data_IF_384765156694
#
_entry.id   IF_384765156694
#
_cell.length_a   1.000
_cell.length_b   1.000
_cell.length_c   1.000
_cell.angle_alpha   90.00
_cell.angle_beta   90.00
_cell.angle_gamma   90.00
#
_symmetry.space_group_name_H-M   'P 1'
#
loop_
_entity.id
_entity.type
_entity.pdbx_description
1 polymer ?
#
# COMPACT_ATOMS: atom_id res chain seq x y z
N UNK A 1 26.75 1.05 -28.05
CA UNK A 1 25.15 1.11 -26.97
C UNK A 1 25.00 -0.25 -27.41
N UNK A 2 24.51 -0.44 -26.08
CA UNK A 2 24.41 -2.58 -25.92
C UNK A 2 22.70 -2.31 -25.90
N UNK A 3 21.79 -3.78 -25.59
CA UNK A 3 20.59 -4.23 -25.59
C UNK A 3 20.73 -5.23 -24.90
N UNK A 4 19.37 -5.27 -23.75
CA UNK A 4 19.00 -6.88 -23.23
C UNK A 4 17.98 -6.68 -22.60
N UNK A 5 17.38 -7.25 -22.37
CA UNK A 5 15.73 -7.75 -21.85
C UNK A 5 15.58 -7.58 -20.28
N UNK A 6 14.60 -6.71 -19.52
CA UNK A 6 14.28 -6.56 -18.29
C UNK A 6 13.67 -8.02 -17.71
N UNK A 7 14.50 -8.58 -16.50
CA UNK A 7 14.45 -9.94 -16.13
C UNK A 7 13.08 -10.17 -15.34
N UNK A 8 12.34 -9.01 -15.02
CA UNK A 8 10.72 -9.19 -14.49
C UNK A 8 9.99 -9.84 -15.45
N UNK A 9 9.22 -11.20 -15.37
CA UNK A 9 8.96 -11.72 -15.79
C UNK A 9 7.85 -10.82 -16.74
N UNK A 10 6.81 -9.93 -15.68
CA UNK A 10 5.52 -9.48 -16.63
C UNK A 10 6.50 -8.03 -16.95
N UNK A 11 7.27 -7.28 -17.11
CA UNK A 11 7.91 -6.53 -17.67
C UNK A 11 8.62 -6.83 -19.16
N UNK A 12 9.14 -7.62 -19.07
CA UNK A 12 10.73 -7.90 -20.52
C UNK A 12 10.41 -6.74 -21.28
N UNK A 13 10.88 -5.88 -20.96
CA UNK A 13 11.08 -4.72 -21.83
C UNK A 13 12.40 -4.89 -22.46
N UNK A 14 12.65 -4.16 -24.09
CA UNK A 14 13.99 -4.02 -24.17
C UNK A 14 14.78 -3.03 -23.95
N UNK A 15 15.85 -2.84 -23.09
CA UNK A 15 16.68 -2.20 -22.10
C UNK A 15 17.79 -1.89 -23.22
N UNK A 16 17.88 -0.06 -23.39
CA UNK A 16 19.19 0.10 -23.90
C UNK A 16 20.09 1.14 -22.99
N UNK A 17 21.49 0.23 -22.97
CA UNK A 17 22.65 1.21 -22.03
C UNK A 17 23.51 1.02 -22.68
N UNK A 18 24.48 2.20 -21.80
CA UNK A 18 26.22 2.37 -22.33
C UNK A 18 26.59 1.21 -22.05
N UNK A 19 28.12 0.69 -22.55
CA UNK A 19 28.44 -0.35 -22.22
C UNK A 19 29.48 -0.15 -20.39
N UNK A 20 29.84 1.06 -20.33
CA UNK A 20 30.12 1.44 -19.27
C UNK A 20 29.21 1.15 -18.03
N UNK A 21 28.16 0.80 -17.85
CA UNK A 21 27.44 1.25 -16.69
C UNK A 21 27.30 -0.37 -16.36
N UNK A 22 27.49 -0.70 -15.13
CA UNK A 22 27.59 -1.86 -14.55
C UNK A 22 26.19 -2.38 -14.01
N UNK A 23 25.05 -1.40 -14.31
CA UNK A 23 23.82 -1.56 -13.68
C UNK A 23 23.13 -0.58 -14.58
N UNK A 24 21.65 -1.28 -15.22
CA UNK A 24 20.76 -0.71 -15.92
C UNK A 24 19.20 -0.92 -14.73
N UNK A 25 18.76 0.78 -14.69
CA UNK A 25 17.40 0.34 -14.26
C UNK A 25 16.16 0.53 -15.50
N UNK A 26 15.26 -0.52 -15.50
CA UNK A 26 14.25 -0.51 -16.01
C UNK A 26 12.99 0.78 -15.99
N UNK A 27 13.27 2.03 -16.84
CA UNK A 27 11.78 2.92 -16.66
C UNK A 27 10.35 2.21 -16.84
N UNK A 28 10.32 1.42 -17.32
CA UNK A 28 8.68 0.76 -17.01
C UNK A 28 8.23 0.21 -15.87
N UNK A 29 9.34 -0.80 -15.34
CA UNK A 29 8.54 -1.35 -13.63
C UNK A 29 9.76 -0.67 -12.90
N UNK A 30 11.07 -0.16 -12.85
CA UNK A 30 11.20 0.56 -12.24
C UNK A 30 12.39 -0.39 -10.97
N UNK A 31 12.90 -1.64 -11.99
CA UNK A 31 14.08 -2.72 -11.25
C UNK A 31 15.10 -2.11 -11.72
N UNK A 32 16.08 -2.94 -11.18
CA UNK A 32 17.54 -2.27 -11.79
C UNK A 32 18.40 -3.78 -11.58
N UNK A 33 18.98 -3.84 -12.46
CA UNK A 33 19.74 -4.85 -13.00
C UNK A 33 21.10 -4.80 -12.84
N UNK A 34 21.66 -5.86 -13.01
CA UNK A 34 23.39 -6.08 -13.22
C UNK A 34 23.27 -6.31 -14.83
N UNK A 35 24.07 -5.42 -15.58
CA UNK A 35 23.89 -5.32 -17.18
C UNK A 35 24.39 -6.65 -17.69
N UNK A 36 25.38 -6.89 -16.64
CA UNK A 36 25.95 -8.57 -17.75
C UNK A 36 24.85 -9.90 -17.32
N UNK A 37 23.68 -9.74 -16.44
CA UNK A 37 22.89 -10.73 -15.84
C UNK A 37 21.60 -10.43 -16.86
N UNK A 38 21.23 -9.34 -17.62
CA UNK A 38 20.46 -8.74 -18.50
C UNK A 38 20.47 -10.34 -20.13
N UNK A 39 18.99 -10.70 -20.15
CA UNK A 39 18.87 -11.65 -21.21
C UNK A 39 18.95 -11.20 -22.57
N UNK A 40 19.46 -12.15 -23.64
CA UNK A 40 19.84 -11.47 -24.91
C UNK A 40 20.58 -10.23 -25.11
N UNK A 41 21.52 -10.03 -24.35
CA UNK A 41 22.30 -8.86 -24.26
C UNK A 41 23.44 -9.02 -25.33
N UNK A 42 23.03 -7.98 -26.44
CA UNK A 42 23.91 -7.63 -27.90
C UNK A 42 24.26 -6.93 -27.62
N UNK A 43 25.21 -6.28 -28.27
CA UNK A 43 25.54 -4.66 -28.99
C UNK A 43 24.81 -4.59 -29.92
N UNK A 44 24.32 -3.31 -30.03
CA UNK A 44 23.99 -2.45 -30.75
C UNK A 44 24.46 -2.32 -32.29
N UNK A 45 24.21 -2.70 -33.11
CA UNK A 45 25.07 -2.29 -34.65
C UNK A 45 24.46 -1.10 -35.05
N UNK A 46 24.52 0.27 -35.35
CA UNK A 46 23.82 1.57 -35.51
C UNK A 46 24.52 1.34 -37.02
N UNK A 47 24.86 0.49 -37.71
CA UNK A 47 25.12 0.60 -39.18
C UNK A 47 24.03 -0.42 -39.87
N UNK A 48 23.65 -1.51 -39.33
CA UNK A 48 22.56 -2.78 -39.77
C UNK A 48 21.23 -2.87 -39.24
N UNK A 49 20.35 -1.29 -38.72
CA UNK A 49 19.43 -1.46 -38.24
C UNK A 49 18.48 -0.39 -39.02
N UNK A 50 17.80 -0.86 -39.55
CA UNK A 50 16.33 -0.11 -39.95
C UNK A 50 15.61 0.31 -38.79
N UNK A 51 16.31 0.54 -37.80
CA UNK A 51 15.61 0.81 -36.12
C UNK A 51 16.20 2.20 -35.85
N UNK A 52 16.86 3.19 -36.78
CA UNK A 52 17.21 4.16 -36.55
C UNK A 52 15.86 5.52 -35.93
N UNK A 53 14.45 4.95 -36.41
CA UNK A 53 13.37 5.61 -35.64
C UNK A 53 13.57 4.81 -34.15
N UNK A 54 13.55 3.65 -33.84
CA UNK A 54 13.68 2.95 -32.38
C UNK A 54 14.98 3.33 -31.40
N UNK A 55 15.77 3.97 -31.91
CA UNK A 55 16.96 4.90 -31.31
C UNK A 55 16.68 6.43 -31.47
N UNK A 56 15.97 6.89 -32.17
CA UNK A 56 15.29 8.44 -32.17
C UNK A 56 14.52 8.18 -30.64
N UNK A 57 13.59 7.44 -30.89
CA UNK A 57 12.58 6.45 -29.79
C UNK A 57 13.16 6.84 -28.18
N UNK A 58 14.58 6.26 -28.42
CA UNK A 58 14.94 6.31 -27.41
C UNK A 58 15.99 7.23 -26.87
N UNK A 59 16.06 8.16 -27.78
CA UNK A 59 16.66 9.57 -27.34
C UNK A 59 15.63 10.44 -27.40
N UNK A 60 14.24 10.67 -28.11
CA UNK A 60 13.20 10.66 -27.36
C UNK A 60 12.30 10.78 -25.95
N UNK A 61 13.04 9.36 -26.17
CA UNK A 61 13.24 9.25 -24.37
C UNK A 61 13.84 10.38 -23.18
N UNK A 62 14.26 11.44 -23.54
CA UNK A 62 14.72 12.63 -23.11
C UNK A 62 13.45 13.94 -23.53
N UNK A 63 12.74 13.21 -24.07
CA UNK A 63 11.28 13.99 -24.75
C UNK A 63 10.05 13.57 -24.11
N UNK A 64 10.19 12.79 -23.50
CA UNK A 64 9.33 11.87 -22.46
C UNK A 64 9.23 12.53 -21.63
N UNK A 65 8.12 12.56 -20.82
CA UNK A 65 8.31 12.93 -19.36
C UNK A 65 8.77 12.15 -18.37
N UNK A 66 9.29 12.55 -17.47
CA UNK A 66 9.80 11.37 -16.55
C UNK A 66 8.48 10.86 -15.71
N UNK A 67 8.34 9.57 -15.88
CA UNK A 67 6.83 8.45 -14.87
C UNK A 67 6.85 9.45 -13.82
N UNK A 68 5.87 9.97 -13.51
CA UNK A 68 5.56 9.65 -11.69
C UNK A 68 5.52 8.63 -11.07
N UNK A 69 6.08 8.66 -9.94
CA UNK A 69 6.33 7.01 -9.00
C UNK A 69 5.32 6.57 -9.26
N UNK A 70 3.67 7.09 -9.48
CA UNK A 70 2.14 6.45 -9.33
C UNK A 70 2.12 6.00 -10.34
N UNK A 71 2.84 5.98 -11.63
CA UNK A 71 2.97 5.05 -12.85
C UNK A 71 4.16 4.23 -13.09
N UNK A 72 4.72 3.80 -12.36
CA UNK A 72 5.70 2.76 -12.35
C UNK A 72 5.21 1.55 -12.20
N UNK A 73 5.50 0.51 -12.92
CA UNK A 73 4.96 -0.72 -12.70
C UNK A 73 5.80 -1.57 -12.23
N UNK A 74 5.23 -2.30 -11.45
CA UNK A 74 5.54 -3.15 -10.58
C UNK A 74 4.75 -4.91 -10.64
N UNK A 75 5.48 -5.81 -11.29
CA UNK A 75 4.46 -7.01 -11.71
C UNK A 75 3.42 -6.93 -12.46
N UNK A 76 3.82 -5.60 -13.25
CA UNK A 76 2.63 -5.19 -14.45
C UNK A 76 1.71 -4.51 -13.73
N UNK A 77 1.41 -3.83 -12.87
CA UNK A 77 0.73 -2.86 -12.18
C UNK A 77 1.16 -1.68 -12.12
N UNK A 78 0.68 -0.18 -12.38
CA UNK A 78 1.07 0.83 -11.17
C UNK A 78 -0.09 1.74 -10.56
N UNK A 79 0.22 2.10 -9.41
CA UNK A 79 -1.01 2.90 -8.13
C UNK A 79 -1.60 3.47 -9.16
N UNK A 80 -1.60 4.54 -10.53
CA UNK A 80 -2.59 4.70 -11.20
C UNK A 80 -3.63 4.04 -11.98
N UNK A 81 -3.05 2.53 -12.05
CA UNK A 81 -4.41 2.00 -12.96
C UNK A 81 -4.81 0.82 -11.35
N UNK A 82 -4.45 0.95 -10.72
CA UNK A 82 -4.70 0.17 -9.49
C UNK A 82 -5.90 1.49 -8.73
N UNK A 83 -5.76 2.75 -8.90
CA UNK A 83 -7.09 4.07 -8.54
C UNK A 83 -7.90 3.74 -9.39
N UNK A 84 -7.90 3.90 -11.12
CA UNK A 84 -9.21 3.85 -11.86
C UNK A 84 -9.84 1.94 -11.80
N UNK A 85 -9.16 0.87 -11.03
CA UNK A 85 -10.77 0.11 -11.26
C UNK A 85 -10.54 -0.37 -9.63
N UNK A 86 -9.78 0.17 -8.19
CA UNK A 86 -10.18 0.09 -7.21
C UNK A 86 -11.90 0.38 -6.87
N UNK A 87 -12.34 1.29 -7.60
CA UNK A 87 -14.15 1.24 -7.26
C UNK A 87 -14.81 0.69 -7.89
N UNK A 88 -14.38 -0.22 -8.72
CA UNK A 88 -15.31 -1.54 -9.18
C UNK A 88 -15.23 -2.76 -8.08
N UNK A 89 -13.85 -2.57 -7.19
CA UNK A 89 -13.94 -3.32 -6.02
C UNK A 89 -14.95 -3.58 -5.01
N UNK A 90 -15.25 -2.13 -4.73
CA UNK A 90 -16.51 -1.81 -3.94
C UNK A 90 -17.63 -2.61 -4.13
N UNK A 91 -17.91 -3.09 -5.18
CA UNK A 91 -19.10 -3.63 -5.77
C UNK A 91 -19.16 -5.38 -6.15
N UNK A 92 -17.75 -5.30 -6.57
CA UNK A 92 -17.73 -6.35 -7.72
C UNK A 92 -16.38 -7.06 -7.09
N UNK A 93 -16.71 -8.54 -7.34
CA UNK A 93 -15.64 -9.99 -7.25
C UNK A 93 -15.17 -10.01 -8.20
N UNK A 94 -14.69 -11.72 -8.29
CA UNK A 94 -14.32 -12.47 -9.18
C UNK A 94 -14.66 -13.63 -9.12
N UNK A 95 -15.50 -14.20 -10.04
CA UNK A 95 -15.77 -15.49 -9.95
C UNK A 95 -14.62 -16.37 -10.13
N UNK A 96 -14.44 -17.41 -9.07
CA UNK A 96 -13.20 -18.17 -9.29
C UNK A 96 -12.98 -19.40 -9.98
N UNK A 97 -14.19 -19.68 -10.69
CA UNK A 97 -14.36 -20.82 -12.04
C UNK A 97 -13.91 -19.88 -13.11
N UNK A 98 -14.50 -18.56 -13.47
CA UNK A 98 -14.51 -18.47 -14.77
C UNK A 98 -13.63 -17.27 -14.88
N UNK A 99 -13.22 -16.69 -14.13
CA UNK A 99 -12.06 -15.75 -13.78
C UNK A 99 -12.87 -14.15 -14.10
N UNK A 100 -14.12 -14.28 -14.57
CA UNK A 100 -14.75 -13.02 -14.61
C UNK A 100 -15.42 -11.97 -13.72
N UNK A 101 -15.57 -10.88 -13.76
CA UNK A 101 -16.32 -10.07 -13.20
C UNK A 101 -17.92 -10.30 -12.90
N UNK A 102 -18.28 -10.25 -11.21
CA UNK A 102 -19.49 -10.50 -10.77
C UNK A 102 -19.69 -9.64 -9.36
N UNK A 103 -21.12 -8.67 -9.46
CA UNK A 103 -21.69 -8.33 -8.51
C UNK A 103 -21.24 -8.92 -7.38
N UNK A 104 -21.29 -8.59 -5.96
CA UNK A 104 -20.28 -8.95 -5.04
C UNK A 104 -22.09 -9.20 -3.92
N UNK A 105 -22.84 -9.07 -4.35
CA UNK A 105 -24.21 -9.27 -4.04
C UNK A 105 -24.58 -10.37 -4.11
N UNK A 106 -24.12 -11.15 -5.60
CA UNK A 106 -24.46 -12.49 -6.23
C UNK A 106 -23.26 -13.43 -6.00
N UNK A 107 -22.25 -13.16 -5.14
CA UNK A 107 -20.98 -13.90 -4.95
C UNK A 107 -21.09 -13.82 -3.47
N UNK A 108 -21.61 -13.14 -2.85
CA UNK A 108 -21.66 -12.95 -0.87
C UNK A 108 -23.00 -12.79 -0.59
N UNK A 109 -23.57 -12.41 -1.38
CA UNK A 109 -24.89 -11.85 -0.62
C UNK A 109 -24.81 -10.47 0.40
N UNK A 110 -23.93 -9.43 -0.26
CA UNK A 110 -23.67 -8.21 0.49
C UNK A 110 -23.36 -7.29 -0.79
N UNK A 111 -24.08 -6.08 -0.71
CA UNK A 111 -23.86 -5.07 -1.54
C UNK A 111 -22.60 -4.64 -1.91
N UNK A 112 -21.41 -4.95 -0.88
CA UNK A 112 -20.06 -4.68 -0.93
C UNK A 112 -19.23 -5.15 -0.21
N UNK A 113 -17.84 -4.82 -0.33
CA UNK A 113 -16.78 -6.04 -0.01
C UNK A 113 -17.09 -6.11 1.71
N UNK A 114 -16.60 -6.65 1.96
CA UNK A 114 -16.54 -7.42 3.49
C UNK A 114 -14.96 -7.21 3.63
N UNK A 115 -14.69 -6.03 4.34
CA UNK A 115 -13.15 -5.72 4.53
C UNK A 115 -12.35 -6.45 5.51
N UNK A 116 -13.18 -7.48 6.02
CA UNK A 116 -13.03 -8.24 7.06
C UNK A 116 -12.56 -9.42 6.60
N UNK A 117 -12.34 -9.50 5.26
CA UNK A 117 -11.55 -10.54 4.20
C UNK A 117 -10.10 -10.92 4.37
N UNK A 118 -9.80 -9.40 4.96
CA UNK A 118 -8.04 -8.48 4.75
C UNK A 118 -7.33 -9.01 6.36
N UNK A 119 -8.10 -9.89 7.47
CA UNK A 119 -8.03 -9.57 8.42
C UNK A 119 -6.69 -10.27 8.78
N UNK A 120 -6.02 -11.73 7.82
CA UNK A 120 -5.16 -12.42 7.94
C UNK A 120 -4.16 -12.38 7.00
N UNK A 121 -4.34 -11.36 6.25
CA UNK A 121 -4.10 -10.73 5.13
C UNK A 121 -2.46 -9.72 5.44
N UNK A 122 -1.30 -10.65 5.02
CA UNK A 122 -0.27 -9.09 5.33
C UNK A 122 0.84 -9.39 4.15
N UNK A 123 1.30 -8.55 3.74
CA UNK A 123 2.49 -8.33 2.60
C UNK A 123 3.21 -8.34 3.46
N UNK A 124 4.63 -9.03 2.81
CA UNK A 124 5.87 -8.93 2.61
C UNK A 124 6.62 -8.50 1.06
N UNK A 125 7.63 -7.63 1.29
CA UNK A 125 8.10 -6.87 -0.02
C UNK A 125 9.43 -8.01 0.17
N UNK A 126 9.52 -8.09 -1.61
CA UNK A 126 11.06 -9.03 -1.81
C UNK A 126 12.33 -7.98 -1.86
N UNK A 127 13.12 -8.41 -1.10
CA UNK A 127 14.73 -7.61 -1.56
C UNK A 127 14.54 -6.84 -2.62
N UNK A 128 14.76 -7.73 -4.03
CA UNK A 128 14.92 -6.88 -5.29
C UNK A 128 13.64 -5.27 -5.32
N UNK A 129 12.86 -5.47 -4.87
CA UNK A 129 11.55 -4.63 -4.94
C UNK A 129 11.75 -3.35 -3.95
N UNK A 130 13.01 -3.35 -3.03
CA UNK A 130 12.75 -2.38 -2.00
C UNK A 130 13.09 -0.80 -2.49
N UNK A 131 14.26 -1.14 -3.46
CA UNK A 131 14.45 -0.07 -4.37
C UNK A 131 13.60 0.28 -5.14
N UNK A 132 12.78 -0.08 -5.65
CA UNK A 132 11.79 0.55 -6.86
C UNK A 132 11.23 2.15 -6.39
N UNK A 133 11.56 2.98 -7.20
CA UNK A 133 11.00 4.04 -7.01
C UNK A 133 9.25 4.07 -6.80
N UNK A 134 8.28 4.59 -6.42
CA UNK A 134 7.07 4.73 -6.06
C UNK A 134 6.50 3.58 -5.86
N UNK A 135 7.33 2.23 -5.63
CA UNK A 135 6.84 0.72 -5.31
C UNK A 135 7.16 0.54 -3.93
N UNK A 136 8.80 0.54 -3.95
CA UNK A 136 9.46 0.05 -2.41
C UNK A 136 9.57 1.16 -1.43
N UNK A 137 10.78 1.74 -0.80
CA UNK A 137 11.26 2.29 0.10
C UNK A 137 10.98 3.66 0.04
N UNK A 138 9.77 4.04 1.29
CA UNK A 138 9.45 5.58 1.16
C UNK A 138 10.61 6.36 1.60
N UNK A 139 11.37 6.99 1.28
CA UNK A 139 12.66 7.68 1.15
C UNK A 139 12.50 8.48 2.67
N UNK A 140 12.31 9.09 2.74
CA UNK A 140 11.67 10.24 3.67
C UNK A 140 11.18 9.68 4.92
N UNK A 141 10.30 8.74 5.13
CA UNK A 141 9.86 7.95 5.67
C UNK A 141 10.68 7.03 6.80
N UNK A 142 11.86 6.12 6.03
CA UNK A 142 13.03 5.52 6.35
C UNK A 142 13.92 6.36 7.01
N UNK A 143 14.27 7.84 6.42
CA UNK A 143 14.93 8.48 7.20
C UNK A 143 14.69 8.40 8.35
N UNK A 144 13.50 9.21 8.32
CA UNK A 144 12.63 9.85 9.87
C UNK A 144 12.26 8.42 10.70
N UNK A 145 12.43 7.57 10.31
CA UNK A 145 11.80 6.34 11.44
C UNK A 145 13.66 5.57 11.60
N UNK A 146 14.55 6.03 11.24
CA UNK A 146 15.73 5.39 11.30
C UNK A 146 15.87 4.74 13.00
N UNK A 147 15.88 5.85 13.62
CA UNK A 147 16.46 5.67 14.91
C UNK A 147 15.19 4.82 15.39
N UNK A 148 14.09 4.93 15.13
CA UNK A 148 13.01 4.26 15.43
C UNK A 148 13.05 2.52 15.26
N UNK A 149 13.38 2.39 14.12
CA UNK A 149 13.14 1.00 13.61
C UNK A 149 14.68 0.72 14.26
N UNK A 150 15.94 1.07 14.47
CA UNK A 150 16.99 0.64 15.01
C UNK A 150 17.05 0.14 16.25
N UNK A 151 15.89 0.36 17.17
CA UNK A 151 15.58 -0.19 18.47
C UNK A 151 15.20 -1.60 18.31
N UNK A 152 14.99 -1.75 17.11
CA UNK A 152 14.20 -3.56 16.81
C UNK A 152 15.02 -4.46 16.34
N UNK A 153 16.53 -3.73 16.19
CA UNK A 153 17.62 -4.64 15.87
C UNK A 153 18.31 -5.89 17.03
N UNK A 154 18.01 -5.36 18.38
CA UNK A 154 18.19 -6.54 19.09
C UNK A 154 17.66 -7.60 18.75
N UNK A 155 16.32 -8.16 18.75
CA UNK A 155 15.10 -8.94 18.29
C UNK A 155 15.40 -9.32 17.32
N UNK A 156 16.00 -8.92 16.18
CA UNK A 156 15.82 -9.14 14.71
C UNK A 156 17.68 -9.41 14.39
N UNK A 157 18.53 -10.56 15.03
CA UNK A 157 19.53 -10.67 15.06
C UNK A 157 20.41 -9.48 14.30
N UNK A 158 20.32 -8.56 14.90
CA UNK A 158 20.77 -7.16 14.22
C UNK A 158 20.43 -6.63 12.64
N UNK A 159 19.30 -7.16 12.32
CA UNK A 159 19.24 -7.58 10.99
C UNK A 159 18.12 -5.89 10.71
N UNK A 160 18.09 -5.14 9.47
CA UNK A 160 17.19 -4.41 8.68
C UNK A 160 16.36 -5.38 8.07
N UNK A 161 14.99 -5.78 8.74
CA UNK A 161 13.91 -6.69 7.87
C UNK A 161 12.56 -6.15 8.10
N UNK A 162 12.91 -4.81 8.23
CA UNK A 162 11.40 -3.66 7.95
C UNK A 162 12.00 -2.62 7.28
N UNK A 163 10.58 -2.07 6.58
CA UNK A 163 10.71 -0.93 5.77
C UNK A 163 9.65 -0.07 5.54
N UNK A 164 9.60 0.76 5.81
CA UNK A 164 8.76 1.96 5.64
C UNK A 164 8.56 1.80 3.72
N UNK A 165 7.38 1.56 3.28
CA UNK A 165 6.33 1.64 1.79
C UNK A 165 6.42 3.21 1.14
N UNK A 166 6.48 3.52 0.03
CA UNK A 166 5.73 4.24 -0.94
C UNK A 166 4.06 4.54 -0.77
N UNK A 167 3.77 5.40 -0.48
CA UNK A 167 2.21 5.52 -0.32
C UNK A 167 2.39 6.68 -1.39
N UNK A 168 0.90 6.50 -2.04
CA UNK A 168 0.43 7.99 -3.23
C UNK A 168 0.28 8.95 -2.14
N UNK A 169 0.03 10.30 -1.93
CA UNK A 169 -0.14 11.69 -1.35
C UNK A 169 -1.41 12.05 -1.91
N UNK A 170 -2.41 11.19 -2.21
CA UNK A 170 -3.77 11.99 -3.20
C UNK A 170 -4.83 12.14 -2.13
N UNK A 171 -4.52 11.90 -0.65
CA UNK A 171 -5.60 12.37 0.28
C UNK A 171 -6.08 11.03 1.19
N UNK A 172 -5.53 10.04 0.32
CA UNK A 172 -6.21 8.46 0.44
C UNK A 172 -4.78 7.72 1.36
N UNK A 173 -4.00 8.33 1.52
CA UNK A 173 -2.64 7.37 2.47
C UNK A 173 -2.74 6.62 3.58
N UNK A 174 -3.76 7.01 4.20
CA UNK A 174 -4.14 5.62 5.44
C UNK A 174 -4.74 4.98 4.56
N UNK A 175 -6.08 4.82 4.15
CA UNK A 175 -6.10 3.32 3.15
C UNK A 175 -5.27 3.09 2.40
N UNK A 176 -4.34 3.74 1.33
CA UNK A 176 -3.51 2.90 1.06
C UNK A 176 -2.62 2.26 1.54
N UNK A 177 -2.05 3.08 2.69
CA UNK A 177 -1.52 1.74 3.56
C UNK A 177 -1.72 1.01 3.88
N UNK A 178 -2.81 0.92 4.58
CA UNK A 178 -3.72 -0.41 4.79
C UNK A 178 -3.59 -0.97 3.81
N UNK A 179 -3.75 -1.13 2.62
CA UNK A 179 -3.72 -1.59 1.60
C UNK A 179 -2.38 -2.76 1.18
N UNK A 180 -1.80 -1.66 1.04
CA UNK A 180 -0.27 -1.97 0.83
C UNK A 180 0.29 -3.09 2.07
N UNK A 181 -0.05 -2.84 3.41
CA UNK A 181 0.42 -3.62 4.42
C UNK A 181 -0.35 -4.85 4.50
N UNK A 182 -1.78 -5.27 3.52
CA UNK A 182 -2.33 -6.86 3.89
C UNK A 182 -1.81 -7.04 2.29
N UNK A 183 -1.44 -6.41 1.28
CA UNK A 183 -1.65 -6.91 -0.36
C UNK A 183 -0.08 -6.34 -1.11
N UNK A 184 0.29 -5.21 -0.78
CA UNK A 184 1.32 -4.83 -1.53
C UNK A 184 1.10 -3.91 -2.35
N UNK A 185 -0.07 -3.85 -2.56
CA UNK A 185 -1.05 -2.46 -3.74
C UNK A 185 -1.87 -1.96 -3.10
N UNK A 186 -1.96 -0.73 -3.66
CA UNK A 186 -3.18 0.84 -2.97
C UNK A 186 -4.30 0.02 -3.63
N UNK A 187 -4.86 -1.46 -4.63
CA UNK A 187 -5.72 -1.56 -5.32
C UNK A 187 -6.94 -1.87 -4.21
N UNK A 188 -7.19 -2.04 -3.13
CA UNK A 188 -8.18 -1.88 -2.31
C UNK A 188 -8.53 -0.73 -1.45
N UNK A 189 -7.99 0.55 -1.93
CA UNK A 189 -8.14 1.60 -1.07
C UNK A 189 -9.97 2.04 -0.70
N UNK A 190 -10.24 2.03 -1.93
CA UNK A 190 -11.63 2.43 -2.20
C UNK A 190 -12.92 1.65 -1.33
N UNK A 191 -12.84 0.82 -1.62
CA UNK A 191 -13.32 -0.98 -0.51
C UNK A 191 -13.16 -0.37 0.57
N UNK A 192 -11.84 -0.11 1.13
CA UNK A 192 -11.80 0.73 2.75
C UNK A 192 -12.59 1.32 3.14
N UNK A 193 -12.44 2.75 2.24
CA UNK A 193 -13.08 3.61 2.43
C UNK A 193 -14.89 3.81 2.49
N UNK A 194 -15.35 2.79 1.75
CA UNK A 194 -17.00 2.19 1.56
C UNK A 194 -17.29 1.45 2.63
N UNK A 195 -15.94 0.73 3.20
CA UNK A 195 -16.05 -0.21 3.92
C UNK A 195 -16.36 0.62 5.72
N UNK A 196 -15.45 1.40 5.80
CA UNK A 196 -15.31 2.38 7.19
C UNK A 196 -16.66 3.39 6.97
N UNK A 197 -16.94 3.65 6.20
CA UNK A 197 -18.59 4.61 5.83
C UNK A 197 -19.25 3.79 6.70
N UNK A 198 -19.51 2.29 5.96
CA UNK A 198 -20.50 1.47 6.78
C UNK A 198 -20.72 1.19 7.78
N UNK A 199 -19.04 1.03 8.40
CA UNK A 199 -19.14 0.33 9.42
C UNK A 199 -19.38 1.44 10.51
N UNK A 200 -19.05 2.72 10.26
CA UNK A 200 -19.13 3.67 11.48
C UNK A 200 -20.58 4.19 10.89
N UNK A 201 -21.72 3.98 10.22
CA UNK A 201 -22.81 4.16 10.21
C UNK A 201 -23.76 2.87 10.84
N UNK A 202 -22.84 2.11 11.09
CA UNK A 202 -24.19 0.47 11.44
C UNK A 202 -23.72 0.58 12.80
N UNK A 203 -22.29 0.77 13.78
CA UNK A 203 -22.15 0.98 15.06
C UNK A 203 -22.18 2.34 15.48
N UNK A 204 -22.60 3.31 14.67
CA UNK A 204 -22.26 4.26 15.34
C UNK A 204 -22.46 4.62 17.07
N UNK A 205 -23.39 3.79 17.69
CA UNK A 205 -23.84 4.27 19.05
C UNK A 205 -22.80 3.44 20.07
N UNK A 206 -22.04 2.20 19.37
CA UNK A 206 -21.11 1.44 20.29
C UNK A 206 -19.91 2.88 20.52
N UNK A 207 -19.59 3.24 19.05
CA UNK A 207 -18.62 4.51 19.15
C UNK A 207 -18.48 5.40 19.77
N UNK A 208 -20.16 6.15 19.75
CA UNK A 208 -20.10 7.14 20.91
C UNK A 208 -20.15 6.74 22.55
N UNK A 209 -20.27 5.36 23.04
CA UNK A 209 -20.84 4.94 23.84
C UNK A 209 -19.43 4.54 24.55
N UNK A 210 -18.13 4.21 23.58
CA UNK A 210 -16.72 4.34 23.90
C UNK A 210 -15.83 5.42 23.99
N UNK A 211 -16.29 6.65 22.97
CA UNK A 211 -15.21 7.81 22.77
C UNK A 211 -16.19 8.87 22.72
N UNK A 212 -17.44 9.11 23.45
CA UNK A 212 -18.26 9.98 24.12
C UNK A 212 -17.71 10.94 24.96
N UNK A 213 -17.40 10.69 25.34
CA UNK A 213 -15.94 11.60 26.56
C UNK A 213 -14.91 12.36 25.70
N UNK A 214 -14.53 12.26 24.36
CA UNK A 214 -13.53 12.53 23.92
C UNK A 214 -13.88 13.27 22.85
N UNK A 215 -15.09 12.49 22.00
CA UNK A 215 -15.84 13.32 20.27
C UNK A 215 -17.08 13.46 20.92
N UNK A 216 -17.47 14.74 20.08
CA UNK A 216 -18.33 15.37 20.66
C UNK A 216 -19.34 14.52 19.42
N UNK A 217 -21.21 14.75 20.14
CA UNK A 217 -21.81 14.12 19.21
C UNK A 217 -22.04 14.94 17.74
N UNK A 218 -21.89 16.31 17.84
CA UNK A 218 -21.97 16.63 16.76
C UNK A 218 -20.36 16.66 15.13
N UNK A 219 -19.73 16.22 16.19
CA UNK A 219 -18.39 15.99 15.09
C UNK A 219 -18.33 14.62 14.04
N UNK A 220 -19.50 13.11 14.76
CA UNK A 220 -19.74 12.24 14.10
C UNK A 220 -20.38 12.39 12.72
N UNK A 221 -21.03 13.19 12.60
CA UNK A 221 -21.32 13.36 11.07
C UNK A 221 -20.23 13.47 9.72
N UNK A 222 -19.75 14.39 10.87
CA UNK A 222 -17.92 15.34 9.66
C UNK A 222 -17.18 14.01 9.40
N UNK A 223 -17.17 12.82 10.78
CA UNK A 223 -15.95 11.77 10.49
C UNK A 223 -16.61 10.95 9.46
N UNK A 224 -17.96 10.36 9.72
CA UNK A 224 -18.41 9.49 8.85
C UNK A 224 -18.65 10.17 7.01
N UNK A 225 -18.48 11.77 7.13
CA UNK A 225 -18.45 12.23 5.73
C UNK A 225 -17.10 11.89 5.03
N UNK A 226 -15.71 12.05 6.07
CA UNK A 226 -14.25 12.10 5.53
C UNK A 226 -14.24 10.56 5.25
N UNK A 227 -14.95 9.58 5.53
CA UNK A 227 -15.09 8.58 5.04
C UNK A 227 -15.27 8.42 3.29
N UNK A 228 -15.48 9.08 2.60
CA UNK A 228 -16.34 9.02 1.30
C UNK A 228 -15.05 9.20 0.41
N UNK A 229 -15.16 8.02 -0.30
CA UNK A 229 -13.92 8.40 -1.24
C UNK A 229 -13.73 9.86 -2.26
N UNK A 230 -14.90 10.22 -2.65
CA UNK A 230 -14.62 11.50 -2.99
C UNK A 230 -14.95 12.48 -1.67
N UNK A 231 -14.86 12.68 -0.84
CA UNK A 231 -14.48 13.80 0.23
C UNK A 231 -13.35 14.53 -0.21
N UNK A 232 -14.77 15.93 -0.36
CA UNK A 232 -13.23 17.14 -0.52
C UNK A 232 -14.00 17.76 0.76
N UNK A 233 -12.67 18.55 1.31
CA UNK A 233 -12.60 19.13 2.51
C UNK A 233 -13.29 20.61 1.95
N UNK A 234 -14.19 21.26 2.77
CA UNK A 234 -15.11 22.57 2.15
C UNK A 234 -14.36 24.13 2.44
N UNK A 235 -12.90 24.46 3.09
CA UNK A 235 -12.13 25.29 2.98
C UNK A 235 -11.04 24.92 2.07
N UNK A 236 -10.79 24.07 1.38
CA UNK A 236 -9.42 23.34 0.94
C UNK A 236 -8.42 23.10 1.54
N UNK A 237 -8.33 23.02 2.93
CA UNK A 237 -7.66 22.41 3.75
C UNK A 237 -7.61 20.76 3.45
N UNK A 238 -6.29 20.45 3.86
CA UNK A 238 -5.99 19.28 3.97
C UNK A 238 -6.04 18.05 4.96
N UNK A 239 -7.58 18.22 4.93
CA UNK A 239 -8.30 17.07 6.31
C UNK A 239 -8.27 15.76 5.64
N UNK A 240 -6.78 15.48 5.88
CA UNK A 240 -6.87 13.57 5.78
C UNK A 240 -7.19 12.40 6.75
N UNK A 241 -7.34 11.47 6.72
CA UNK A 241 -8.47 10.86 8.16
C UNK A 241 -7.59 10.46 9.36
N UNK A 242 -8.60 10.60 10.12
CA UNK A 242 -7.68 11.24 11.34
C UNK A 242 -7.64 9.38 12.51
N UNK A 243 -7.13 9.68 13.60
CA UNK A 243 -7.04 8.43 14.46
C UNK A 243 -7.94 7.98 14.78
N UNK A 244 -9.11 8.50 15.01
CA UNK A 244 -10.70 7.77 14.68
C UNK A 244 -10.97 6.91 13.33
N UNK A 245 -10.04 7.12 12.25
CA UNK A 245 -10.41 6.42 11.25
C UNK A 245 -9.63 5.35 11.39
N UNK A 246 -8.26 5.19 11.73
CA UNK A 246 -7.28 3.97 12.50
C UNK A 246 -7.79 3.31 13.59
N UNK A 247 -8.15 3.60 13.87
CA UNK A 247 -9.58 2.72 15.15
C UNK A 247 -10.46 2.23 14.53
N UNK A 248 -11.23 3.08 13.54
CA UNK A 248 -12.50 2.38 13.05
C UNK A 248 -11.76 1.34 11.91
N UNK A 249 -10.63 1.13 11.00
CA UNK A 249 -10.16 0.37 10.35
C UNK A 249 -9.99 -0.65 11.35
N UNK A 250 -8.98 -0.27 12.17
CA UNK A 250 -9.09 -1.98 12.68
C UNK A 250 -10.27 -2.71 13.22
N UNK A 251 -11.31 -2.09 13.82
CA UNK A 251 -12.67 -2.98 14.12
C UNK A 251 -13.34 -3.66 12.88
N UNK A 252 -13.03 -2.89 11.81
CA UNK A 252 -13.44 -3.01 10.29
C UNK A 252 -12.81 -4.41 9.93
N UNK A 253 -11.35 -4.45 10.03
CA UNK A 253 -10.65 -5.64 9.87
C UNK A 253 -10.10 -6.40 10.85
N UNK A 254 -10.79 -6.34 12.11
CA UNK A 254 -11.07 -7.04 13.20
C UNK A 254 -9.24 -7.39 13.38
N UNK A 255 -8.64 -6.98 13.35
CA UNK A 255 -7.12 -6.77 13.56
C UNK A 255 -6.63 -5.71 14.10
N UNK A 256 -5.34 -5.30 15.10
CA UNK A 256 -5.20 -4.39 15.45
C UNK A 256 -4.54 -3.91 14.68
N UNK A 257 -4.01 -2.33 14.64
CA UNK A 257 -3.36 -1.05 13.85
C UNK A 257 -2.72 -0.77 14.58
N UNK A 258 -1.39 -1.26 14.68
CA UNK A 258 -0.21 0.07 15.26
C UNK A 258 0.69 1.34 14.61
N UNK A 259 0.28 2.63 14.59
CA UNK A 259 0.47 3.56 14.22
C UNK A 259 1.93 3.93 15.12
N UNK A 260 3.60 3.70 14.37
CA UNK A 260 4.71 4.68 15.06
C UNK A 260 4.95 5.59 14.29
N UNK A 261 5.54 6.46 15.15
CA UNK A 261 6.16 7.98 14.67
C UNK A 261 8.04 7.52 15.20
N UNK A 262 8.82 8.91 14.87
CA UNK A 262 10.28 8.70 15.14
C UNK A 262 9.80 8.53 16.90
N UNK A 263 11.18 8.33 17.80
CA UNK A 263 11.42 7.85 19.33
C UNK A 263 10.69 8.87 20.12
N UNK A 264 11.07 10.82 19.43
CA UNK A 264 10.57 11.41 20.30
C UNK A 264 8.62 11.71 19.61
N UNK A 265 8.59 11.38 18.72
CA UNK A 265 6.94 11.78 18.37
C UNK A 265 6.10 10.42 19.63
N UNK A 266 6.80 8.90 19.26
CA UNK A 266 6.32 8.04 20.22
C UNK A 266 6.24 8.49 21.79
N UNK A 267 6.97 8.97 22.25
CA UNK A 267 6.72 9.48 23.79
C UNK A 267 6.35 10.85 23.84
N UNK A 268 5.35 11.21 23.20
CA UNK A 268 4.99 13.10 23.30
C UNK A 268 2.95 12.69 23.30
N UNK A 269 2.73 12.11 22.93
CA UNK A 269 1.42 11.71 22.64
C UNK A 269 0.89 10.69 21.71
N UNK A 270 -0.52 9.59 23.07
CA UNK A 270 -1.35 8.71 21.70
C UNK A 270 -2.22 9.65 20.98
N UNK A 271 -2.48 10.85 20.38
CA UNK A 271 -2.43 11.18 18.93
C UNK A 271 -1.24 11.29 18.34
N UNK A 272 -0.22 11.16 18.10
CA UNK A 272 1.00 10.45 17.18
C UNK A 272 1.38 9.46 17.00
N UNK A 273 1.22 8.83 18.05
CA UNK A 273 1.42 6.89 17.71
C UNK A 273 0.77 6.55 18.98
N UNK A 274 -0.03 5.31 18.32
CA UNK A 274 -1.00 4.50 19.11
C UNK A 274 -0.88 2.89 18.91
N UNK A 275 -1.65 2.19 19.58
CA UNK A 275 -2.20 0.80 19.17
C UNK A 275 -3.68 1.22 19.31
N UNK A 276 -4.18 0.99 18.41
CA UNK A 276 -5.87 0.40 17.72
C UNK A 276 -6.25 -0.55 18.00
N UNK A 277 -6.71 -0.74 19.01
CA UNK A 277 -7.73 -2.56 19.09
C UNK A 277 -8.72 -2.44 18.15
N UNK A 278 -8.95 -3.79 17.95
CA UNK A 278 -10.41 -4.13 17.25
C UNK A 278 -11.24 -4.40 18.33
N UNK A 279 -11.35 -3.52 19.53
CA UNK A 279 -12.37 -3.67 20.88
C UNK A 279 -13.43 -3.78 20.74
N UNK A 280 -14.64 -3.39 19.43
CA UNK A 280 -15.72 -3.32 19.16
C UNK A 280 -16.28 -4.51 18.71
N UNK A 281 -15.37 -5.64 18.66
CA UNK A 281 -15.63 -7.38 18.12
C UNK A 281 -14.98 -8.04 19.50
N UNK A 282 -15.49 -8.93 19.63
CA UNK A 282 -15.11 -9.93 20.70
C UNK A 282 -13.67 -10.57 19.72
N UNK A 283 -12.98 -10.94 20.92
CA UNK A 283 -11.73 -11.83 20.22
C UNK A 283 -11.56 -13.05 19.58
N UNK A 284 -12.45 -13.26 19.66
CA UNK A 284 -12.72 -14.77 18.56
C UNK A 284 -12.79 -14.52 17.44
N UNK A 285 -13.19 -13.28 17.11
CA UNK A 285 -14.08 -13.01 15.86
C UNK A 285 -12.70 -12.12 15.42
N UNK A 286 -10.99 -11.90 15.72
CA UNK A 286 -10.51 -10.84 15.86
C UNK A 286 -9.42 -12.33 15.45
N UNK A 287 -9.85 -13.52 14.88
CA UNK A 287 -8.89 -15.00 14.84
C UNK A 287 -8.93 -15.39 13.65
N UNK A 288 -7.47 -15.87 13.18
CA UNK A 288 -7.28 -16.57 11.79
C UNK A 288 -8.14 -17.77 11.62
N UNK A 289 -8.35 -18.67 10.32
CA UNK A 289 -9.32 -20.15 10.64
C UNK A 289 -8.35 -20.81 10.72
N UNK A 290 -7.21 -20.56 11.74
CA UNK A 290 -6.21 -21.34 12.05
C UNK A 290 -6.95 -21.42 13.91
N UNK A 291 -7.24 -20.83 14.01
CA UNK A 291 -7.90 -20.11 15.70
C UNK A 291 -6.74 -18.80 16.71
N UNK A 292 -5.41 -18.51 15.93
CA UNK A 292 -4.81 -17.40 16.25
C UNK A 292 -5.36 -16.06 16.08
N UNK A 293 -5.09 -15.30 17.29
CA UNK A 293 -5.40 -14.03 16.80
C UNK A 293 -4.69 -13.20 15.65
N UNK A 294 -5.35 -12.52 15.23
CA UNK A 294 -4.80 -11.84 13.66
C UNK A 294 -3.14 -10.75 14.56
N UNK A 295 -2.12 -11.22 13.80
CA UNK A 295 -0.84 -10.06 14.00
C UNK A 295 -1.21 -8.56 13.53
N UNK A 296 -0.94 -7.69 14.30
CA UNK A 296 -1.03 -6.48 14.10
C UNK A 296 -0.29 -5.96 12.42
N UNK A 297 -1.24 -4.89 12.15
CA UNK A 297 0.16 -4.38 11.03
C UNK A 297 -0.18 -3.15 11.93
N UNK A 298 1.43 -2.88 11.15
CA UNK A 298 2.25 -1.85 11.21
C UNK A 298 2.29 -0.68 10.36
N UNK A 299 1.74 0.39 10.70
CA UNK A 299 2.21 1.57 9.88
C UNK A 299 2.88 2.85 11.05
N UNK A 300 3.42 4.07 9.73
CA UNK A 300 4.06 4.92 10.51
C UNK A 300 3.45 6.03 10.06
N UNK A 301 4.12 7.31 10.15
CA UNK A 301 4.18 8.92 9.75
C UNK A 301 5.56 9.23 9.00
N UNK A 302 5.24 9.51 7.50
CA UNK A 302 6.79 9.42 7.04
C UNK A 302 7.94 11.02 7.31
N UNK A 303 6.87 11.52 8.08
CA UNK A 303 7.94 12.80 8.88
C UNK A 303 6.89 13.20 9.86
N UNK A 304 7.58 14.14 10.57
CA UNK A 304 7.18 15.35 11.60
C UNK A 304 5.75 16.08 11.45
N UNK A 305 5.69 16.13 10.04
CA UNK A 305 4.27 16.65 9.66
C UNK A 305 3.27 16.16 9.92
N UNK A 306 3.16 14.68 10.59
CA UNK A 306 2.29 13.85 10.51
C UNK A 306 1.35 13.97 9.78
N UNK A 307 1.40 14.40 8.33
CA UNK A 307 0.29 14.52 7.50
C UNK A 307 -0.20 13.38 6.15
N UNK A 308 0.90 12.05 6.44
CA UNK A 308 1.31 11.14 4.95
C UNK A 308 1.43 9.82 6.11
N UNK A 309 0.80 8.76 6.21
CA UNK A 309 0.31 7.34 6.25
C UNK A 309 1.41 6.74 4.92
N UNK A 310 2.73 5.98 5.54
CA UNK A 310 3.02 4.50 5.62
C UNK A 310 2.87 3.27 6.18
N UNK A 311 2.99 2.34 5.11
CA UNK A 311 3.09 1.11 6.08
C UNK A 311 4.64 0.42 6.08
N UNK A 312 4.83 0.12 7.42
CA UNK A 312 6.04 -0.97 7.63
C UNK A 312 5.73 -2.31 7.53
N UNK A 313 6.30 -2.97 6.60
CA UNK A 313 6.53 -4.21 6.12
C UNK A 313 7.62 -4.79 6.58
N UNK A 314 7.34 -6.57 6.32
CA UNK A 314 8.54 -6.90 6.45
C UNK A 314 9.10 -7.24 4.78
N UNK A 315 10.65 -7.32 5.47
CA UNK A 315 11.28 -7.65 3.87
C UNK A 315 11.53 -9.18 4.02
N UNK A 316 10.99 -9.43 3.14
CA UNK A 316 11.19 -11.14 2.70
C UNK A 316 12.38 -11.73 3.33
N UNK A 317 12.68 -12.34 3.70
CA UNK A 317 13.63 -13.40 4.62
C UNK A 317 13.47 -14.82 4.95
N UNK A 318 14.26 -15.78 4.12
CA UNK A 318 13.66 -17.22 4.29
C UNK A 318 13.51 -17.81 5.34
N UNK A 319 15.22 -16.63 6.58
CA UNK A 319 15.17 -17.81 8.07
C UNK A 319 14.50 -17.17 9.10
N UNK A 320 13.70 -15.78 9.04
CA UNK A 320 12.73 -14.93 10.00
C UNK A 320 12.00 -13.97 9.57
N UNK A 321 11.15 -13.71 10.30
CA UNK A 321 10.37 -13.57 9.96
C UNK A 321 10.06 -11.71 11.23
N UNK A 322 10.10 -10.59 11.34
CA UNK A 322 10.54 -9.35 12.40
C UNK A 322 9.69 -9.30 13.46
N UNK A 323 10.44 -9.36 14.05
CA UNK A 323 9.70 -9.56 15.68
C UNK A 323 9.61 -8.19 16.20
N UNK A 324 8.79 -7.33 16.70
CA UNK A 324 8.55 -6.33 17.34
C UNK A 324 8.51 -6.81 19.30
N UNK A 325 8.51 -6.34 20.16
CA UNK A 325 9.08 -6.31 21.10
C UNK A 325 7.94 -5.42 21.86
N UNK A 326 7.26 -5.76 22.91
CA UNK A 326 5.90 -5.56 23.73
C UNK A 326 6.59 -3.58 24.44
N UNK A 327 8.14 -3.75 24.84
CA UNK A 327 8.50 -1.82 24.65
C UNK A 327 8.75 -0.98 24.21
N UNK A 328 9.06 -1.95 22.95
CA UNK A 328 8.59 -0.54 21.25
C UNK A 328 7.10 -0.06 21.20
N UNK A 329 6.09 -0.70 21.76
CA UNK A 329 4.79 -0.68 21.35
C UNK A 329 4.41 1.02 22.37
N UNK A 330 3.42 1.66 21.47
CA UNK A 330 3.28 3.16 22.13
C UNK A 330 1.79 2.66 22.99
N UNK A 331 0.66 3.45 23.22
CA UNK A 331 -0.10 3.37 24.25
C UNK A 331 -1.25 3.00 23.46
N UNK A 332 -2.28 2.37 24.10
CA UNK A 332 -3.93 1.70 23.38
C UNK A 332 -4.64 3.36 23.04
N UNK A 333 -4.83 3.51 22.19
CA UNK A 333 -6.28 4.75 21.71
C UNK A 333 -7.44 4.22 22.16
N UNK A 334 -8.12 4.87 22.57
CA UNK A 334 -9.81 4.41 22.97
C UNK A 334 -10.19 3.52 23.50
N UNK A 335 -9.34 3.12 24.17
CA UNK A 335 -9.23 1.61 25.08
C UNK A 335 -8.22 1.65 26.16
N UNK A 336 -9.00 1.14 27.63
CA UNK A 336 -8.16 0.44 28.45
C UNK A 336 -6.72 -0.50 27.96
N UNK A 337 -5.15 0.16 28.65
CA UNK A 337 -4.01 -0.48 28.34
C UNK A 337 -3.80 -2.26 28.46
N UNK A 338 -4.84 -2.67 29.33
CA UNK A 338 -4.96 -3.59 29.65
C UNK A 338 -5.88 -4.71 28.73
N UNK A 339 -6.19 -4.56 27.80
CA UNK A 339 -6.74 -4.98 26.54
C UNK A 339 -5.88 -5.28 25.83
N UNK A 340 -4.34 -4.84 25.61
CA UNK A 340 -3.25 -5.11 24.73
C UNK A 340 -2.80 -6.82 24.70
N UNK A 341 -3.47 -7.47 25.64
CA UNK A 341 -2.99 -8.53 25.72
C UNK A 341 -3.68 -9.91 25.40
N UNK A 342 -5.42 -9.05 24.84
CA UNK A 342 -7.10 -9.67 24.70
C UNK A 342 -6.22 -9.99 23.26
N UNK A 343 -6.05 -9.14 22.33
CA UNK A 343 -5.83 -9.11 21.28
C UNK A 343 -4.44 -8.98 20.08
N UNK A 344 -3.62 -8.75 21.26
CA UNK A 344 -2.20 -9.32 20.53
C UNK A 344 -1.29 -10.78 21.30
N UNK A 345 -1.00 -11.40 20.53
CA UNK A 345 -0.52 -12.62 21.30
C UNK A 345 1.06 -12.33 21.01
N UNK A 346 1.74 -11.73 22.07
CA UNK A 346 3.43 -12.48 22.63
C UNK A 346 3.72 -13.52 22.62
N UNK A 347 5.11 -13.85 22.72
CA UNK A 347 5.50 -15.24 22.77
C UNK A 347 6.41 -14.50 23.92
N UNK A 348 7.17 -15.73 24.38
CA UNK A 348 7.53 -15.64 25.97
C UNK A 348 8.66 -15.02 26.38
N UNK A 349 9.17 -14.30 25.19
CA UNK A 349 10.25 -13.27 24.88
C UNK A 349 10.05 -11.60 24.79
N UNK A 350 8.50 -11.96 25.10
CA UNK A 350 7.34 -10.46 25.01
C UNK A 350 7.54 -10.26 23.20
N UNK A 351 7.36 -10.40 22.37
CA UNK A 351 7.61 -10.53 20.81
C UNK A 351 6.13 -10.55 20.35
N UNK A 352 6.06 -9.94 19.42
CA UNK A 352 4.63 -10.74 18.58
C UNK A 352 5.69 -10.83 16.80
N UNK A 353 5.57 -11.81 16.33
CA UNK A 353 6.04 -11.84 14.80
C UNK A 353 5.15 -10.25 13.80
N UNK A 354 5.68 -9.88 13.05
CA UNK A 354 5.06 -8.73 11.97
C UNK A 354 5.10 -9.58 10.88
N UNK A 355 3.71 -10.06 10.53
CA UNK A 355 3.96 -10.77 9.42
C UNK A 355 3.19 -12.06 9.04
N UNK A 356 3.20 -12.88 8.31
CA UNK A 356 2.80 -14.11 7.93
C UNK A 356 2.30 -14.73 6.95
N UNK A 357 1.55 -16.05 6.58
CA UNK A 357 1.28 -16.95 5.48
C UNK A 357 0.03 -16.33 5.16
N UNK A 358 -0.25 -15.51 5.59
CA UNK A 358 -2.12 -15.02 5.06
C UNK A 358 -1.34 -14.49 3.14
N UNK A 359 -0.82 -14.02 2.63
CA UNK A 359 -0.36 -13.79 1.62
C UNK A 359 -1.68 -13.62 0.37
N UNK A 360 -1.91 -13.25 0.02
CA UNK A 360 -2.49 -13.24 -1.60
C UNK A 360 -2.02 -13.26 -2.84
N UNK A 361 -2.08 -14.64 -3.56
CA UNK A 361 -1.01 -15.05 -4.14
C UNK A 361 -0.55 -14.08 -5.44
N UNK A 362 0.36 -13.82 -6.12
CA UNK A 362 0.47 -12.73 -7.02
C UNK A 362 -0.81 -13.06 -8.54
N UNK A 363 -0.26 -14.15 -8.71
CA UNK A 363 -1.46 -14.89 -9.82
C UNK A 363 -2.80 -14.45 -9.75
N UNK A 364 -3.59 -14.79 -8.71
CA UNK A 364 -4.94 -14.10 -7.79
C UNK A 364 -5.05 -13.08 -8.25
N UNK A 365 -4.48 -11.98 -8.11
CA UNK A 365 -3.65 -10.42 -7.93
C UNK A 365 -4.14 -10.18 -9.11
N UNK A 366 -3.78 -10.73 -10.13
CA UNK A 366 -2.81 -10.35 -11.30
C UNK A 366 -4.95 -11.26 -12.22
N UNK A 367 -5.16 -11.89 -12.29
CA UNK A 367 -6.63 -12.29 -12.52
C UNK A 367 -7.99 -11.64 -11.95
N UNK A 368 -7.53 -10.97 -10.69
CA UNK A 368 -8.42 -9.73 -10.25
C UNK A 368 -8.62 -8.65 -10.84
N UNK A 369 -7.26 -8.27 -11.16
CA UNK A 369 -7.26 -7.18 -11.69
C UNK A 369 -7.55 -7.13 -13.27
N UNK A 370 -7.33 -8.00 -14.23
CA UNK A 370 -7.96 -8.37 -15.20
C UNK A 370 -9.40 -8.32 -15.76
N UNK A 371 -9.94 -8.96 -14.30
CA UNK A 371 -11.79 -8.95 -15.10
C UNK A 371 -11.97 -8.00 -13.83
N UNK A 372 -11.75 -6.85 -13.89
CA UNK A 372 -11.77 -5.49 -13.66
C UNK A 372 -11.89 -4.55 -14.76
N UNK A 373 -10.78 -4.70 -15.27
CA UNK A 373 -10.11 -3.84 -16.62
C UNK A 373 -10.93 -4.45 -17.64
N UNK A 374 -11.37 -5.90 -18.09
CA UNK A 374 -12.64 -6.37 -18.75
C UNK A 374 -13.43 -5.75 -18.05
N UNK A 375 -14.13 -5.47 -16.90
CA UNK A 375 -14.83 -4.53 -16.18
C UNK A 375 -15.40 -3.29 -16.41
N UNK A 376 -13.73 -2.35 -16.39
CA UNK A 376 -14.04 -0.93 -16.30
C UNK A 376 -14.03 -0.62 -17.91
N UNK A 377 -13.29 -1.40 -19.15
CA UNK A 377 -13.30 -1.32 -20.16
C UNK A 377 -15.04 -1.53 -20.86
N UNK A 378 -15.85 -2.36 -20.75
CA UNK A 378 -17.03 -2.68 -20.92
C UNK A 378 -17.92 -1.51 -20.50
N UNK A 379 -17.53 -0.71 -19.26
CA UNK A 379 -18.22 0.32 -18.35
C UNK A 379 -17.96 2.04 -19.07
N UNK A 380 -16.68 2.15 -19.37
CA UNK A 380 -16.12 3.33 -20.12
C UNK A 380 -15.89 3.45 -21.36
N UNK A 381 -15.67 2.38 -21.79
CA UNK A 381 -15.60 1.93 -23.42
C UNK A 381 -14.07 2.50 -23.60
N UNK A 382 -13.19 2.32 -22.82
CA UNK A 382 -11.75 2.56 -22.62
C UNK A 382 -11.15 1.68 -21.43
N UNK A 383 -10.24 1.36 -21.89
CA UNK A 383 -9.22 0.52 -21.11
C UNK A 383 -7.99 1.50 -19.73
N UNK A 384 -8.56 1.25 -18.73
CA UNK A 384 -7.57 1.91 -18.13
C UNK A 384 -5.81 1.69 -17.97
N UNK A 385 -5.36 0.88 -19.05
CA UNK A 385 -4.00 0.95 -19.41
C UNK A 385 -4.23 2.27 -20.46
N UNK A 386 -4.82 2.37 -21.44
CA UNK A 386 -4.57 3.57 -22.01
C UNK A 386 -5.48 4.97 -21.16
N UNK A 387 -5.72 4.67 -20.44
CA UNK A 387 -6.20 5.86 -19.80
C UNK A 387 -4.68 6.57 -18.74
N UNK A 388 -4.51 5.46 -18.24
CA UNK A 388 -2.88 5.30 -17.35
C UNK A 388 -1.94 6.06 -18.30
N UNK A 389 -1.65 5.47 -19.62
CA UNK A 389 -0.37 5.90 -20.59
C UNK A 389 -1.21 7.38 -20.97
N UNK A 390 -1.89 7.25 -21.55
CA UNK A 390 -2.06 9.07 -21.45
C UNK A 390 -2.38 9.76 -20.48
N UNK A 391 -2.84 9.33 -19.21
CA UNK A 391 -2.19 10.57 -18.27
C UNK A 391 -1.18 11.05 -17.96
N UNK A 392 0.53 10.25 -18.12
CA UNK A 392 1.84 10.01 -18.92
C UNK A 392 2.05 11.26 -19.77
N UNK A 393 1.47 11.44 -20.48
CA UNK A 393 1.46 12.34 -21.62
C UNK A 393 1.07 13.52 -21.82
N UNK A 394 -0.50 13.79 -21.48
CA UNK A 394 -1.29 14.92 -21.10
C UNK A 394 -0.95 16.25 -20.03
N UNK A 395 -0.46 15.29 -19.16
CA UNK A 395 -0.70 16.08 -17.48
C UNK A 395 0.88 16.15 -16.82
N UNK A 396 1.73 15.27 -17.25
CA UNK A 396 3.36 15.53 -17.01
C UNK A 396 3.90 16.20 -17.81
N UNK A 397 3.57 16.39 -19.12
CA UNK A 397 4.39 17.28 -19.96
C UNK A 397 4.30 18.92 -19.50
N UNK A 398 3.13 19.41 -18.70
CA UNK A 398 2.73 20.41 -18.76
C UNK A 398 3.46 21.13 -17.69
N UNK A 399 3.70 20.23 -16.34
CA UNK A 399 4.35 20.57 -14.86
C UNK A 399 5.64 20.72 -15.05
N UNK A 400 6.70 19.64 -16.46
CA UNK A 400 7.95 20.29 -16.58
C UNK A 400 8.01 21.50 -17.14
N UNK A 401 7.12 22.23 -18.00
CA UNK A 401 7.22 23.82 -18.81
C UNK A 401 6.55 24.92 -17.74
N UNK A 402 6.86 24.07 -16.13
CA UNK A 402 6.27 25.53 -15.29
C UNK A 402 7.01 25.97 -14.15
N UNK A 403 8.41 25.44 -14.21
CA UNK A 403 9.46 25.71 -13.40
C UNK A 403 11.04 25.68 -14.10
N UNK A 404 10.71 26.99 -15.27
CA UNK A 404 11.42 27.97 -15.83
C UNK A 404 10.38 29.42 -15.64
N UNK A 405 11.05 29.82 -14.67
CA UNK A 405 10.91 31.43 -14.62
C UNK A 405 11.08 31.45 -12.95
#
# INVERSE_FOLDING_TARGET
>A
MWKGVCLDEFCQQTLVFPECLAYVTCHFCGQTHPTTSLLMRAPIDLSLEENQHLLKCSVDKFNHPPKGPDLVKVMGLSHYHEKLISPLLSTYGMDKHTGKAVLLRLLTGRANLDCSVFSDRSFMIEPHQVDICGFGKDRSANEYLAETLSTLLPFNNNQNNLVALHVDGDGHCLVHAISRAVMGRELFWHPLRVGLKQHFNTNLEKYKSVLGSWISNQEWGNIIEECDPTYSPPDGSMVGLRNIHVFGLANLLRRPIILIDCLQGMKASADYAAIFLPGLNPPMACRDKSGRLNTPLLLAWSSSARNHYVPVVPIKNDNQLPRIHRSFLPEVWGFPQSLTDTYIHFDEQNCFTLGGEGRLPQPYILKLTSAMDELFCLKNGVSPQLIADLYQFEFRGKLAQGCED
#
